data_IF_080752613885
#
_entry.id   IF_080752613885
#
_cell.length_a   1.000
_cell.length_b   1.000
_cell.length_c   1.000
_cell.angle_alpha   90.00
_cell.angle_beta   90.00
_cell.angle_gamma   90.00
#
_symmetry.space_group_name_H-M   'P 1'
#
loop_
_entity.id
_entity.type
_entity.pdbx_description
1 polymer ?
#
# COMPACT_ATOMS: atom_id res chain seq x y z
N UNK A 1 23.32 -29.95 -40.21
CA UNK A 1 23.97 -28.42 -40.73
C UNK A 1 22.59 -27.79 -39.63
N UNK A 2 22.49 -26.59 -39.16
CA UNK A 2 23.57 -26.26 -38.27
C UNK A 2 22.74 -26.22 -37.17
N UNK A 3 23.56 -26.55 -35.64
CA UNK A 3 23.39 -26.67 -34.57
C UNK A 3 23.79 -25.09 -34.35
N UNK A 4 22.48 -24.59 -33.60
CA UNK A 4 23.34 -22.88 -32.82
C UNK A 4 23.33 -23.46 -31.36
N UNK A 5 24.45 -23.64 -31.00
CA UNK A 5 24.63 -23.55 -29.64
C UNK A 5 24.72 -22.11 -28.54
N UNK A 6 23.72 -21.47 -28.07
CA UNK A 6 24.31 -20.41 -27.47
C UNK A 6 24.56 -21.09 -25.87
N UNK A 7 26.11 -21.03 -26.03
CA UNK A 7 26.71 -20.96 -24.12
C UNK A 7 26.11 -19.79 -23.26
N UNK A 8 25.61 -19.72 -21.96
CA UNK A 8 24.51 -19.08 -21.47
C UNK A 8 25.98 -19.00 -20.37
N UNK A 9 27.17 -17.96 -20.24
CA UNK A 9 27.77 -17.08 -19.13
C UNK A 9 28.46 -15.76 -19.98
N UNK A 10 27.27 -14.54 -20.22
CA UNK A 10 27.89 -13.74 -20.06
C UNK A 10 27.34 -12.82 -19.78
N UNK A 11 26.51 -12.00 -18.36
CA UNK A 11 26.48 -10.75 -18.20
C UNK A 11 26.65 -9.42 -18.84
N UNK A 12 25.74 -8.89 -19.23
CA UNK A 12 26.06 -7.11 -18.80
C UNK A 12 24.97 -6.59 -18.84
N UNK A 13 25.49 -5.36 -17.75
CA UNK A 13 24.86 -4.47 -17.06
C UNK A 13 24.16 -3.23 -18.16
N UNK A 14 22.73 -2.78 -17.57
CA UNK A 14 22.75 -1.57 -17.92
C UNK A 14 22.65 -0.62 -19.36
N UNK A 15 21.22 0.23 -19.30
CA UNK A 15 20.88 1.52 -19.43
C UNK A 15 19.67 2.02 -19.01
N UNK A 16 19.83 2.47 -18.15
CA UNK A 16 18.91 3.33 -17.75
C UNK A 16 18.61 4.69 -18.20
N UNK A 17 17.57 5.07 -18.88
CA UNK A 17 16.79 6.12 -19.76
C UNK A 17 16.30 6.79 -18.63
N UNK A 18 16.13 7.57 -18.28
CA UNK A 18 16.09 8.78 -17.39
C UNK A 18 15.06 9.38 -18.33
N UNK A 19 13.92 9.12 -17.57
CA UNK A 19 12.52 9.96 -18.40
C UNK A 19 12.41 10.90 -17.43
N UNK A 20 12.46 12.06 -16.99
CA UNK A 20 12.57 13.55 -17.26
C UNK A 20 11.69 14.27 -17.50
N UNK A 21 10.04 14.10 -17.40
CA UNK A 21 9.75 16.01 -17.52
C UNK A 21 8.64 15.93 -16.55
N UNK A 22 8.70 16.38 -15.48
CA UNK A 22 8.04 17.84 -15.22
C UNK A 22 7.11 18.24 -16.15
N UNK A 23 5.81 17.63 -15.49
CA UNK A 23 4.20 18.19 -15.37
C UNK A 23 4.15 19.06 -14.53
N UNK A 24 4.56 19.95 -14.57
CA UNK A 24 4.80 21.81 -13.62
C UNK A 24 3.46 22.12 -14.24
N UNK A 25 2.68 22.10 -13.92
CA UNK A 25 1.82 23.73 -14.58
C UNK A 25 1.73 24.41 -14.20
N UNK A 26 1.73 26.04 -14.46
CA UNK A 26 2.01 27.22 -13.92
C UNK A 26 1.08 27.62 -12.63
N UNK A 27 1.55 27.88 -11.77
CA UNK A 27 0.93 28.96 -10.98
C UNK A 27 -0.16 29.91 -11.09
N UNK A 28 -1.50 29.92 -11.02
CA UNK A 28 -2.03 30.81 -11.49
C UNK A 28 -1.98 32.58 -10.24
N UNK A 29 -1.28 33.23 -10.59
CA UNK A 29 -1.53 34.24 -10.05
C UNK A 29 -2.95 35.06 -10.05
N UNK A 30 -3.41 34.63 -8.99
CA UNK A 30 -4.83 35.72 -8.26
C UNK A 30 -4.44 36.66 -7.61
N UNK A 31 -3.89 38.03 -8.59
CA UNK A 31 -3.43 39.16 -7.64
C UNK A 31 -5.44 39.60 -6.90
N UNK A 32 -5.67 39.46 -5.62
CA UNK A 32 -6.86 40.32 -4.65
C UNK A 32 -5.99 41.18 -3.57
N UNK A 33 -5.96 42.25 -3.88
CA UNK A 33 -6.04 42.94 -2.46
C UNK A 33 -7.57 43.35 -2.05
N UNK A 34 -7.94 43.03 -1.43
CA UNK A 34 -8.71 43.40 -0.31
C UNK A 34 -8.70 43.42 1.33
N UNK A 35 -8.18 44.38 1.80
CA UNK A 35 -8.68 44.10 3.34
C UNK A 35 -9.99 43.99 3.66
N UNK A 36 -10.02 42.56 4.69
CA UNK A 36 -11.17 42.52 5.42
C UNK A 36 -10.98 42.32 7.14
N UNK A 37 -10.27 43.15 7.77
CA UNK A 37 -10.52 43.24 9.57
C UNK A 37 -11.85 42.32 9.67
N UNK A 38 -11.72 41.10 10.45
CA UNK A 38 -12.97 40.16 10.87
C UNK A 38 -12.04 39.54 11.89
N UNK A 39 -12.26 39.44 13.37
CA UNK A 39 -12.06 38.76 14.61
C UNK A 39 -12.67 37.85 14.04
N UNK A 40 -13.03 36.61 14.20
CA UNK A 40 -13.35 35.49 14.83
C UNK A 40 -12.84 34.23 15.41
N UNK A 41 -12.43 33.94 16.46
CA UNK A 41 -12.29 32.74 17.08
C UNK A 41 -12.81 31.54 17.02
N UNK A 42 -12.43 30.93 15.81
CA UNK A 42 -13.01 29.54 15.52
C UNK A 42 -12.09 28.78 15.47
N UNK A 43 -12.29 27.71 16.55
CA UNK A 43 -11.52 26.77 16.67
C UNK A 43 -11.84 25.75 15.41
N UNK A 44 -10.51 25.46 14.91
CA UNK A 44 -10.38 24.90 13.43
C UNK A 44 -10.95 23.68 13.64
N UNK A 45 -11.88 22.89 13.75
CA UNK A 45 -12.19 21.46 12.90
C UNK A 45 -11.74 21.63 11.93
N UNK A 46 -10.80 21.26 11.40
CA UNK A 46 -10.79 20.68 9.95
C UNK A 46 -11.52 20.23 9.50
N UNK A 47 -12.89 20.57 8.99
CA UNK A 47 -13.34 19.72 8.10
C UNK A 47 -12.88 19.22 6.78
N UNK A 48 -11.81 18.52 7.16
CA UNK A 48 -11.27 17.71 5.96
C UNK A 48 -12.21 17.03 5.11
N UNK A 49 -12.80 17.33 4.12
CA UNK A 49 -13.84 16.54 3.43
C UNK A 49 -13.53 14.52 2.86
N UNK A 50 -13.38 14.08 4.17
CA UNK A 50 -13.00 12.69 3.75
C UNK A 50 -13.77 12.28 2.95
N UNK A 51 -13.34 12.38 1.74
CA UNK A 51 -13.81 11.52 0.85
C UNK A 51 -14.49 10.14 1.03
N UNK A 52 -15.57 9.47 1.27
CA UNK A 52 -15.85 8.32 1.78
C UNK A 52 -15.73 7.36 0.56
N UNK A 53 -14.37 6.71 0.88
CA UNK A 53 -13.50 6.09 0.12
C UNK A 53 -14.40 4.60 -0.32
N UNK A 54 -15.65 4.06 0.72
CA UNK A 54 -16.43 3.53 0.57
C UNK A 54 -15.61 2.01 2.10
N UNK A 55 -14.58 2.71 2.36
CA UNK A 55 -13.57 1.98 3.70
C UNK A 55 -12.94 3.13 4.68
N UNK A 56 -13.28 2.50 5.50
CA UNK A 56 -12.66 2.78 6.74
C UNK A 56 -11.82 2.08 7.56
N UNK A 57 -10.44 2.49 7.05
CA UNK A 57 -9.32 0.89 8.15
C UNK A 57 -9.06 1.56 9.72
N UNK A 58 -9.28 0.69 10.96
CA UNK A 58 -8.59 1.03 11.97
C UNK A 58 -7.15 0.67 11.92
N UNK A 59 -6.65 0.23 12.73
CA UNK A 59 -5.09 -0.09 12.89
C UNK A 59 -4.80 -0.89 12.49
N UNK A 60 -3.48 -0.59 11.26
CA UNK A 60 -2.96 -1.35 9.98
C UNK A 60 -1.70 -1.93 10.61
N UNK A 61 -1.89 -3.09 10.35
CA UNK A 61 -0.50 -4.33 11.46
C UNK A 61 0.58 -5.04 10.75
N UNK A 62 1.30 -5.28 10.77
CA UNK A 62 1.84 -6.76 10.16
C UNK A 62 2.08 -7.54 11.11
N UNK A 63 1.83 -8.82 10.90
CA UNK A 63 1.82 -10.30 12.11
C UNK A 63 2.41 -11.64 11.15
N UNK A 64 2.81 -12.54 12.19
CA UNK A 64 3.23 -13.63 11.59
C UNK A 64 2.52 -14.83 11.35
N UNK A 65 0.95 -14.41 11.85
CA UNK A 65 -0.43 -15.73 12.02
C UNK A 65 -1.69 -14.68 12.16
N UNK A 66 -2.64 -15.05 12.09
CA UNK A 66 -3.77 -15.04 11.84
C UNK A 66 -4.64 -15.66 12.61
N UNK A 67 -5.83 -15.33 13.37
CA UNK A 67 -6.91 -15.66 14.06
C UNK A 67 -7.65 -16.36 13.36
N UNK A 68 -9.21 -16.94 13.40
CA UNK A 68 -10.27 -17.71 13.02
C UNK A 68 -11.16 -16.53 12.28
N UNK A 69 -10.81 -15.26 12.52
CA UNK A 69 -11.81 -14.17 12.54
C UNK A 69 -10.84 -13.25 11.53
N UNK A 70 -9.72 -13.73 10.89
CA UNK A 70 -8.53 -13.10 10.15
C UNK A 70 -7.78 -11.97 10.83
N UNK A 71 -7.63 -11.46 12.38
CA UNK A 71 -7.26 -10.73 13.04
C UNK A 71 -5.85 -11.09 13.15
N UNK A 72 -4.79 -9.88 13.90
CA UNK A 72 -3.72 -10.64 13.95
C UNK A 72 -3.57 -11.36 14.91
N UNK A 73 -2.52 -11.95 15.05
CA UNK A 73 -2.35 -12.57 16.23
C UNK A 73 -0.87 -12.08 16.66
N UNK A 74 -0.86 -11.06 17.34
CA UNK A 74 0.00 -10.01 17.60
C UNK A 74 0.79 -9.90 16.52
N UNK A 75 1.79 -8.31 16.63
CA UNK A 75 2.13 -7.77 16.03
C UNK A 75 3.68 -7.63 15.76
N UNK A 76 3.85 -7.68 14.67
CA UNK A 76 5.63 -7.67 14.88
C UNK A 76 5.51 -6.53 13.26
N UNK A 77 7.13 -6.15 13.37
CA UNK A 77 7.70 -5.19 11.94
C UNK A 77 8.95 -5.98 11.71
N UNK A 78 9.25 -7.28 11.92
CA UNK A 78 10.24 -7.69 11.60
C UNK A 78 9.62 -9.39 11.10
N UNK A 79 10.33 -9.51 10.32
CA UNK A 79 9.90 -10.93 9.03
C UNK A 79 11.52 -11.69 8.69
N UNK A 80 11.02 -12.73 8.56
CA UNK A 80 12.54 -14.11 8.30
C UNK A 80 11.86 -13.60 6.45
N UNK A 81 12.78 -14.13 5.54
CA UNK A 81 13.03 -14.05 4.31
C UNK A 81 12.20 -15.46 3.62
N UNK A 82 12.00 -16.36 4.45
CA UNK A 82 10.90 -17.76 4.09
C UNK A 82 10.22 -17.38 4.47
N UNK A 83 9.18 -16.84 5.58
CA UNK A 83 7.90 -16.84 6.65
C UNK A 83 6.49 -15.85 5.82
N UNK A 84 5.35 -16.33 6.09
CA UNK A 84 4.58 -15.69 5.49
C UNK A 84 4.69 -14.09 6.58
N UNK A 85 4.18 -13.11 5.87
CA UNK A 85 3.55 -11.62 6.31
C UNK A 85 2.02 -11.54 6.35
N UNK A 86 2.00 -11.73 7.41
CA UNK A 86 0.00 -11.17 7.10
C UNK A 86 0.14 -9.84 7.41
N UNK A 87 -0.62 -8.97 6.51
CA UNK A 87 -0.68 -7.09 6.63
C UNK A 87 -2.41 -7.04 6.99
N UNK A 88 -2.61 -6.92 8.30
CA UNK A 88 -4.34 -6.82 8.98
C UNK A 88 -4.66 -5.02 8.92
N UNK A 89 -6.07 -4.82 8.69
CA UNK A 89 -6.47 -3.71 8.80
C UNK A 89 -7.38 -4.39 9.91
N UNK A 90 -7.31 -3.91 11.35
CA UNK A 90 -8.15 -4.19 12.68
C UNK A 90 -9.02 -3.16 12.63
N UNK A 91 -10.60 -3.17 13.33
CA UNK A 91 -11.35 -2.86 13.40
C UNK A 91 -12.21 -2.02 12.46
N UNK A 92 -12.40 -2.77 11.40
CA UNK A 92 -12.35 -1.81 9.64
C UNK A 92 -14.00 -1.84 9.40
N UNK A 93 -13.97 -0.64 9.06
CA UNK A 93 -15.58 -0.35 8.39
C UNK A 93 -15.37 -0.98 6.80
N UNK A 94 -16.16 -1.68 6.26
CA UNK A 94 -16.02 -1.59 4.68
C UNK A 94 -17.83 -1.54 4.48
N UNK A 95 -18.07 -1.11 3.75
CA UNK A 95 -19.30 -0.49 2.86
C UNK A 95 -19.39 -1.63 1.58
N UNK A 96 -20.57 -3.10 1.46
CA UNK A 96 -20.81 -3.34 -0.18
C UNK A 96 -20.14 -2.76 -0.99
N UNK A 97 -19.78 -4.30 -2.20
CA UNK A 97 -19.24 -2.83 -3.33
C UNK A 97 -17.82 -2.41 -3.19
N UNK A 98 -16.97 -1.93 -2.31
CA UNK A 98 -16.12 -1.81 -2.23
C UNK A 98 -15.13 -2.44 -2.61
N UNK A 99 -14.06 -2.67 -3.34
CA UNK A 99 -12.83 -2.78 -4.19
C UNK A 99 -11.80 -2.78 -3.34
N UNK A 100 -11.05 -4.05 -2.31
CA UNK A 100 -9.43 -3.69 -1.76
C UNK A 100 -9.00 -4.86 -2.07
N UNK A 101 -7.17 -4.79 -2.76
CA UNK A 101 -5.98 -5.45 -2.42
C UNK A 101 -5.26 -4.47 -2.41
N UNK A 102 -3.88 -4.79 -1.75
CA UNK A 102 -2.72 -4.52 -0.94
C UNK A 102 -1.42 -4.80 -1.96
N UNK A 103 -0.71 -3.65 -2.33
CA UNK A 103 0.19 -3.42 -3.24
C UNK A 103 1.24 -3.88 -2.34
N UNK A 104 2.83 -4.65 -2.76
CA UNK A 104 3.85 -4.57 -2.02
C UNK A 104 5.17 -3.84 -2.96
N UNK A 105 5.40 -2.85 -1.70
CA UNK A 105 6.72 -2.69 -2.11
C UNK A 105 8.18 -3.08 -1.41
N UNK A 106 9.16 -2.96 -2.32
CA UNK A 106 10.05 -3.33 -2.10
C UNK A 106 11.41 -1.68 -2.18
N UNK A 107 12.13 -1.34 -1.16
CA UNK A 107 12.86 -0.02 -1.42
C UNK A 107 11.99 1.07 -1.97
N UNK A 108 10.77 0.86 -1.89
CA UNK A 108 10.06 2.42 -2.97
C UNK A 108 9.80 2.01 -3.75
N UNK A 109 10.15 0.64 -4.56
CA UNK A 109 9.44 0.38 -5.67
C UNK A 109 8.46 -0.83 -5.57
N UNK A 110 7.02 -0.65 -6.07
CA UNK A 110 6.38 -1.85 -6.29
C UNK A 110 6.23 -2.90 -6.65
N UNK A 111 6.31 -4.09 -6.52
CA UNK A 111 7.12 -5.52 -6.70
C UNK A 111 5.81 -6.29 -7.10
N UNK A 112 4.43 -6.52 -6.00
CA UNK A 112 3.64 -7.24 -6.37
C UNK A 112 2.05 -6.33 -6.27
N UNK A 113 1.25 -6.95 -6.61
CA UNK A 113 -0.30 -6.78 -6.42
C UNK A 113 -1.13 -7.65 -6.08
N UNK A 114 -1.81 -7.76 -4.49
CA UNK A 114 -2.57 -9.17 -4.46
C UNK A 114 -3.62 -8.92 -5.04
N UNK A 115 -4.53 -10.01 -5.46
CA UNK A 115 -5.71 -10.61 -5.43
C UNK A 115 -6.79 -9.37 -4.99
N UNK A 116 -7.36 -8.64 -5.72
CA UNK A 116 -8.76 -7.86 -5.48
C UNK A 116 -9.94 -8.79 -4.50
N UNK A 117 -10.55 -8.40 -3.65
CA UNK A 117 -11.45 -8.67 -3.01
C UNK A 117 -12.40 -7.77 -3.17
N UNK A 118 -13.92 -8.01 -3.05
CA UNK A 118 -14.99 -6.63 -3.15
C UNK A 118 -16.15 -7.95 -1.94
N UNK A 119 -16.04 -6.27 -0.88
CA UNK A 119 -17.01 -6.99 0.04
C UNK A 119 -18.41 -6.84 -0.34
N UNK A 120 -19.07 -8.51 -0.48
CA UNK A 120 -20.24 -8.39 -0.62
C UNK A 120 -21.56 -7.97 0.13
N UNK A 121 -20.95 -7.41 1.01
CA UNK A 121 -22.26 -7.10 2.22
C UNK A 121 -21.31 -5.66 3.13
N UNK A 122 -22.00 -4.57 4.31
CA UNK A 122 -21.59 -3.97 4.71
C UNK A 122 -20.81 -5.00 5.76
N UNK A 123 -19.55 -4.40 6.16
CA UNK A 123 -18.83 -5.04 6.81
C UNK A 123 -18.33 -4.05 8.30
N UNK A 124 -18.63 -4.13 10.06
CA UNK A 124 -18.22 -3.26 10.31
C UNK A 124 -17.73 -3.85 11.73
N UNK A 125 -16.57 -3.29 12.29
CA UNK A 125 -15.39 -3.55 13.41
C UNK A 125 -15.06 -5.24 12.81
N UNK A 126 -14.55 -5.41 11.48
CA UNK A 126 -14.16 -6.68 11.23
C UNK A 126 -12.56 -6.06 11.01
N UNK A 127 -11.66 -7.55 10.65
CA UNK A 127 -10.56 -7.51 10.44
C UNK A 127 -10.35 -7.76 8.90
N UNK A 128 -9.37 -7.21 8.51
CA UNK A 128 -9.29 -7.71 6.71
C UNK A 128 -7.54 -7.78 6.69
N UNK A 129 -7.81 -8.96 6.03
CA UNK A 129 -6.21 -9.29 5.71
C UNK A 129 -5.69 -10.00 4.69
N UNK A 130 -4.52 -9.66 4.17
CA UNK A 130 -3.82 -9.81 2.76
C UNK A 130 -2.35 -10.82 3.61
N UNK A 131 -1.95 -11.89 3.09
CA UNK A 131 -0.45 -12.67 3.12
C UNK A 131 0.54 -12.58 1.98
N UNK A 132 1.62 -11.87 2.29
CA UNK A 132 2.58 -12.48 1.21
C UNK A 132 3.48 -12.87 1.82
N UNK A 133 4.38 -13.86 0.81
CA UNK A 133 5.12 -14.73 1.15
C UNK A 133 5.70 -15.56 -0.16
N UNK A 134 6.72 -16.32 0.16
CA UNK A 134 7.72 -16.81 -0.68
C UNK A 134 6.59 -17.37 -2.03
N UNK A 135 6.92 -17.12 -2.83
CA UNK A 135 6.32 -17.80 -4.65
C UNK A 135 7.17 -19.04 -4.57
N UNK A 136 6.70 -20.76 -4.25
CA UNK A 136 7.48 -21.89 -5.00
C UNK A 136 9.01 -21.82 -4.81
N UNK A 137 9.22 -21.39 -3.60
CA UNK A 137 10.92 -21.87 -3.29
C UNK A 137 11.79 -20.46 -3.43
N UNK A 138 11.07 -19.50 -3.99
CA UNK A 138 12.00 -17.92 -3.72
C UNK A 138 11.90 -17.33 -2.67
N UNK A 139 12.60 -16.82 -1.84
CA UNK A 139 12.90 -16.40 -0.26
C UNK A 139 12.98 -14.85 -0.65
N UNK A 140 11.58 -14.09 -0.11
CA UNK A 140 11.94 -12.73 0.25
C UNK A 140 13.12 -12.12 -0.12
N UNK A 141 13.81 -10.98 -0.43
CA UNK A 141 14.65 -10.42 -0.35
C UNK A 141 15.32 -9.27 1.04
N UNK A 142 15.82 -9.70 1.88
CA UNK A 142 16.30 -8.70 2.91
C UNK A 142 16.42 -7.75 2.82
N UNK A 143 15.50 -6.36 3.40
CA UNK A 143 15.07 -4.95 3.41
C UNK A 143 14.09 -4.56 3.94
N UNK A 144 13.74 -3.21 3.49
CA UNK A 144 13.01 -2.50 4.00
C UNK A 144 11.80 -2.82 3.15
N UNK A 145 10.35 -2.88 3.53
CA UNK A 145 9.23 -3.73 2.44
C UNK A 145 8.01 -2.08 3.69
N UNK A 146 7.15 -2.40 2.60
CA UNK A 146 5.62 -1.57 2.32
C UNK A 146 4.84 -2.27 2.01
N UNK A 147 3.46 -2.30 2.80
CA UNK A 147 2.64 -3.21 2.38
C UNK A 147 1.18 -1.87 2.28
N UNK A 148 0.68 -1.27 1.01
CA UNK A 148 -0.49 -0.14 0.95
C UNK A 148 -1.70 -0.69 0.53
N UNK A 149 -2.41 -0.73 1.34
CA UNK A 149 -3.84 -0.95 0.65
C UNK A 149 -4.62 0.52 -0.06
N UNK A 150 -5.16 -0.08 -0.99
CA UNK A 150 -5.64 0.02 -2.57
C UNK A 150 -7.36 -0.13 -2.31
N UNK A 151 -7.82 0.66 -2.23
CA UNK A 151 -9.91 0.83 -2.17
C UNK A 151 -10.37 1.66 -3.19
N UNK A 152 -11.28 0.49 -4.11
CA UNK A 152 -11.71 0.89 -5.24
C UNK A 152 -10.71 2.00 -6.47
N UNK A 153 -9.08 1.41 -6.16
CA UNK A 153 -8.36 2.23 -7.08
C UNK A 153 -7.46 3.05 -6.78
N UNK A 154 -7.94 3.78 -5.26
CA UNK A 154 -6.96 5.16 -5.10
C UNK A 154 -6.46 4.42 -3.74
N UNK A 155 -4.86 5.44 -3.88
CA UNK A 155 -4.30 4.59 -2.76
C UNK A 155 -4.84 5.05 -0.95
N UNK A 156 -4.37 4.31 -0.27
CA UNK A 156 -5.04 4.71 0.93
C UNK A 156 -3.51 4.14 2.55
N UNK A 157 -4.21 3.93 3.32
CA UNK A 157 -3.20 3.54 4.35
C UNK A 157 -2.22 2.76 4.43
N UNK A 158 -1.07 2.54 4.64
CA UNK A 158 0.22 1.51 4.56
C UNK A 158 0.71 1.23 5.56
N UNK A 159 1.71 0.16 5.73
CA UNK A 159 2.46 -0.06 7.32
C UNK A 159 3.68 -0.63 6.50
N UNK A 160 5.04 0.17 7.43
CA UNK A 160 6.46 -0.37 6.76
C UNK A 160 6.52 -1.89 7.71
N UNK A 161 7.16 -2.77 7.27
CA UNK A 161 8.43 -3.50 7.93
C UNK A 161 9.48 -3.45 7.00
N UNK A 162 10.45 -4.84 8.27
CA UNK A 162 11.58 -5.22 7.71
C UNK A 162 11.60 -6.75 7.43
N UNK A 163 12.28 -7.46 6.65
CA UNK A 163 12.81 -9.03 6.07
C UNK A 163 13.94 -8.77 6.25
N UNK A 164 14.33 -9.75 7.24
CA UNK A 164 15.68 -10.30 7.56
C UNK A 164 16.27 -11.38 7.74
#
# INVERSE_FOLDING_TARGET
>A
MNNIKLDRKTIVIGLIVLVGALYFLPKILGNDNSDDNNNNNSSGSSTTNQVDTGANFGQIVTANAVDRDGCAVGSTTTFSTSGPIYVVAQDSEVKQGTAIFVRLYYQGQPIEDLPEITADQDYNNSCINFVFGPTQGAALQSGQYEAEFVVNGNQSDSVTFQVQ
#
